data_IF_664121505919
#
_entry.id   IF_664121505919
#
_cell.length_a   1.000
_cell.length_b   1.000
_cell.length_c   1.000
_cell.angle_alpha   90.00
_cell.angle_beta   90.00
_cell.angle_gamma   90.00
#
_symmetry.space_group_name_H-M   'P 1'
#
loop_
_entity.id
_entity.type
_entity.pdbx_description
1 polymer ?
#
# COMPACT_ATOMS: atom_id res chain seq x y z
N UNK A 1 -2.74 -9.27 -20.99
CA UNK A 1 -4.17 -9.01 -20.63
C UNK A 1 -4.87 -7.71 -20.38
N UNK A 2 -5.43 -7.24 -21.41
CA UNK A 2 -5.74 -6.16 -21.08
C UNK A 2 -7.25 -5.71 -20.15
N UNK A 3 -7.20 -6.04 -19.14
CA UNK A 3 -8.00 -5.87 -18.34
C UNK A 3 -8.73 -4.18 -17.76
N UNK A 4 -7.58 -3.76 -17.84
CA UNK A 4 -7.96 -2.53 -17.15
C UNK A 4 -8.09 -1.77 -18.50
N UNK A 5 -8.39 -2.11 -19.17
CA UNK A 5 -8.81 -0.92 -20.44
C UNK A 5 -10.20 -1.71 -21.00
N UNK A 6 -10.34 -2.93 -20.78
CA UNK A 6 -12.04 -3.53 -21.46
C UNK A 6 -13.12 -3.77 -20.58
N UNK A 7 -12.19 -4.57 -19.26
CA UNK A 7 -12.95 -5.08 -17.87
C UNK A 7 -13.17 -3.39 -16.82
N UNK A 8 -11.89 -3.46 -16.33
CA UNK A 8 -12.31 -2.41 -14.99
C UNK A 8 -11.13 -2.00 -14.88
N UNK A 9 -10.60 -0.66 -14.71
CA UNK A 9 -11.80 0.33 -14.88
C UNK A 9 -12.98 0.59 -16.16
N UNK A 10 -12.10 -0.03 -17.14
CA UNK A 10 -13.10 -0.18 -18.45
C UNK A 10 -12.53 1.05 -19.58
N UNK A 11 -13.66 1.47 -19.95
CA UNK A 11 -13.59 2.59 -20.86
C UNK A 11 -12.49 2.96 -21.86
N UNK A 12 -11.61 1.83 -22.25
CA UNK A 12 -10.08 2.27 -23.28
C UNK A 12 -9.27 2.62 -22.14
N UNK A 13 -9.67 2.74 -20.96
CA UNK A 13 -8.37 3.33 -19.45
C UNK A 13 -7.27 2.49 -19.57
N UNK A 14 -6.01 3.43 -19.85
CA UNK A 14 -4.60 3.00 -19.68
C UNK A 14 -3.70 3.69 -18.90
N UNK A 15 -3.50 2.94 -17.93
CA UNK A 15 -2.26 3.74 -16.58
C UNK A 15 -1.28 4.76 -17.71
N UNK A 16 -1.02 5.64 -16.50
CA UNK A 16 0.37 6.42 -17.62
C UNK A 16 1.42 6.71 -16.47
N UNK A 17 1.37 5.43 -16.11
CA UNK A 17 2.40 4.78 -15.53
C UNK A 17 2.70 3.82 -14.75
N UNK A 18 3.54 3.11 -14.64
CA UNK A 18 4.63 2.10 -14.95
C UNK A 18 3.76 0.56 -14.19
N UNK A 19 3.15 -0.11 -14.75
CA UNK A 19 2.71 -1.49 -13.80
C UNK A 19 3.55 -2.65 -13.71
N UNK A 20 4.15 -3.49 -12.99
CA UNK A 20 4.95 -4.34 -12.94
C UNK A 20 4.24 -5.69 -12.40
N UNK A 21 5.40 -6.84 -12.91
CA UNK A 21 4.72 -7.95 -12.64
C UNK A 21 3.89 -8.40 -11.35
N UNK A 22 3.05 -9.03 -11.68
CA UNK A 22 2.18 -9.51 -10.39
C UNK A 22 3.17 -10.25 -9.25
N UNK A 23 3.72 -9.93 -8.27
CA UNK A 23 3.97 -10.59 -7.26
C UNK A 23 3.41 -11.15 -5.80
N UNK A 24 3.57 -11.68 -4.51
CA UNK A 24 3.39 -11.66 -3.38
C UNK A 24 4.29 -10.40 -2.47
N UNK A 25 2.86 -10.19 -1.78
CA UNK A 25 3.62 -8.44 -1.12
C UNK A 25 3.47 -8.80 0.34
N UNK A 26 3.00 -10.15 1.09
CA UNK A 26 2.79 -10.62 2.50
C UNK A 26 3.41 -12.26 1.95
N UNK A 27 3.68 -12.86 3.42
CA UNK A 27 3.98 -14.32 3.97
C UNK A 27 5.50 -14.96 3.16
N UNK A 28 5.63 -15.95 3.56
CA UNK A 28 6.61 -16.57 3.24
C UNK A 28 7.73 -15.93 1.61
N UNK A 29 6.85 -16.01 0.88
CA UNK A 29 7.15 -15.74 -0.45
C UNK A 29 7.17 -14.07 -0.69
N UNK A 30 7.13 -13.07 -0.20
CA UNK A 30 6.93 -11.85 0.00
C UNK A 30 8.35 -11.36 -0.86
N UNK A 31 8.12 -10.49 -1.79
CA UNK A 31 9.36 -10.02 -2.48
C UNK A 31 9.93 -8.76 -1.38
N UNK A 32 11.48 -8.97 -1.88
CA UNK A 32 12.36 -8.23 -1.10
C UNK A 32 12.06 -6.76 -0.85
N UNK A 33 11.56 -6.30 -1.69
CA UNK A 33 10.78 -4.80 -1.85
C UNK A 33 9.93 -4.73 -0.70
N UNK A 34 9.13 -5.47 -0.57
CA UNK A 34 7.90 -5.42 0.12
C UNK A 34 8.42 -5.41 1.44
N UNK A 35 9.34 -6.66 2.30
CA UNK A 35 9.95 -7.08 3.25
C UNK A 35 10.45 -5.72 3.96
N UNK A 36 11.47 -4.68 3.28
CA UNK A 36 11.86 -3.61 3.00
C UNK A 36 10.56 -2.38 3.75
N UNK A 37 9.95 -2.29 2.52
CA UNK A 37 9.03 -1.41 3.32
C UNK A 37 8.06 -1.57 4.61
N UNK A 38 7.76 -2.82 4.81
CA UNK A 38 7.05 -3.28 5.78
C UNK A 38 7.73 -3.08 6.97
N UNK A 39 9.15 -3.45 7.28
CA UNK A 39 10.18 -3.44 8.26
C UNK A 39 10.47 -1.66 8.26
N UNK A 40 10.61 -0.89 7.69
CA UNK A 40 10.99 0.32 7.97
C UNK A 40 9.82 1.24 8.11
N UNK A 41 8.68 0.93 7.78
CA UNK A 41 7.62 1.41 7.89
C UNK A 41 6.07 0.36 8.45
N UNK A 42 6.60 0.24 9.44
CA UNK A 42 5.22 -1.03 9.70
C UNK A 42 3.78 -0.80 10.02
N UNK A 43 3.60 0.47 9.91
CA UNK A 43 1.88 0.54 10.47
C UNK A 43 1.75 2.12 9.58
N UNK A 44 0.55 2.02 8.97
CA UNK A 44 0.57 3.32 7.90
C UNK A 44 -0.34 4.55 9.08
N UNK A 45 0.59 5.84 9.17
CA UNK A 45 0.46 6.91 9.23
C UNK A 45 -1.29 7.37 9.72
N UNK A 46 -1.91 7.04 8.89
CA UNK A 46 -3.71 7.51 9.10
C UNK A 46 -4.40 6.20 10.34
N UNK A 47 -3.62 5.13 10.07
CA UNK A 47 -4.47 4.36 11.18
C UNK A 47 -3.70 3.45 11.80
N UNK A 48 -2.77 4.63 12.65
CA UNK A 48 -2.04 3.95 13.82
C UNK A 48 -2.51 2.80 14.75
N UNK A 49 -2.77 2.14 14.48
CA UNK A 49 -3.55 0.66 15.07
C UNK A 49 -5.02 0.99 15.50
N UNK A 50 -6.06 1.52 14.44
CA UNK A 50 -7.22 1.98 14.31
C UNK A 50 -7.96 0.05 14.34
N UNK A 51 -8.18 -0.46 15.80
CA UNK A 51 -8.19 -1.75 15.67
C UNK A 51 -7.97 -2.40 14.81
N UNK A 52 -6.53 -3.32 14.55
CA UNK A 52 -6.58 -4.46 13.73
C UNK A 52 -7.96 -5.46 13.94
N UNK A 53 -8.32 -4.72 14.37
CA UNK A 53 -10.14 -6.17 14.38
C UNK A 53 -10.94 -5.35 13.42
N UNK A 54 -10.67 -3.81 12.63
CA UNK A 54 -12.10 -3.58 11.95
C UNK A 54 -12.13 -3.34 10.40
N UNK A 55 -11.32 -3.68 10.09
CA UNK A 55 -11.14 -3.79 8.45
C UNK A 55 -10.86 -5.40 7.72
N UNK A 56 -10.10 -6.38 7.88
CA UNK A 56 -10.02 -7.62 7.96
C UNK A 56 -11.25 -8.52 8.45
N UNK A 57 -11.40 -8.04 9.77
CA UNK A 57 -12.44 -8.80 10.58
C UNK A 57 -13.71 -8.54 10.36
N UNK A 58 -14.57 -7.15 10.24
CA UNK A 58 -15.34 -7.08 10.31
C UNK A 58 -16.29 -6.84 8.69
N UNK A 59 -15.26 -6.49 7.86
CA UNK A 59 -16.06 -6.67 6.92
C UNK A 59 -15.68 -8.09 5.94
N UNK A 60 -14.84 -8.79 5.77
CA UNK A 60 -14.56 -10.23 5.82
C UNK A 60 -15.81 -10.97 6.20
N UNK A 61 -16.69 -11.52 5.87
CA UNK A 61 -17.29 -12.24 6.63
C UNK A 61 -16.28 -13.08 7.19
N UNK A 62 -17.04 -14.09 8.16
CA UNK A 62 -15.78 -14.75 8.81
C UNK A 62 -15.20 -16.09 7.81
N UNK A 63 -15.68 -16.33 6.30
CA UNK A 63 -15.76 -17.09 5.60
C UNK A 63 -14.66 -17.33 4.54
N UNK A 64 -13.84 -15.43 4.69
CA UNK A 64 -12.57 -15.41 3.90
C UNK A 64 -11.40 -15.86 5.04
N UNK A 65 -10.46 -16.18 5.36
CA UNK A 65 -9.35 -17.18 6.01
C UNK A 65 -8.45 -15.78 4.95
N UNK A 66 -7.56 -14.81 6.14
CA UNK A 66 -6.28 -14.67 5.68
C UNK A 66 -5.67 -15.77 5.13
N UNK A 67 -5.09 -15.49 3.56
CA UNK A 67 -4.54 -16.44 2.99
C UNK A 67 -3.19 -16.66 2.91
N UNK A 68 -2.43 -15.96 3.53
CA UNK A 68 -0.87 -16.02 3.46
C UNK A 68 -0.57 -16.50 5.08
N UNK A 69 0.63 -17.04 4.84
CA UNK A 69 1.47 -17.66 6.17
C UNK A 69 2.93 -17.11 5.93
N UNK A 70 3.74 -16.97 6.81
CA UNK A 70 3.29 -16.51 8.10
C UNK A 70 2.53 -15.32 8.36
N UNK A 71 1.64 -15.27 9.21
CA UNK A 71 1.00 -13.52 9.35
C UNK A 71 1.99 -12.83 10.14
N UNK A 72 2.23 -11.30 9.91
CA UNK A 72 3.15 -11.03 10.70
C UNK A 72 2.28 -9.26 10.66
N UNK A 73 2.26 -8.62 12.19
CA UNK A 73 1.77 -7.25 12.19
C UNK A 73 2.36 -6.20 11.44
N UNK A 74 2.87 -6.33 10.53
CA UNK A 74 3.43 -5.42 9.42
C UNK A 74 3.26 -5.32 8.43
N UNK A 75 2.16 -6.56 8.26
CA UNK A 75 1.67 -7.25 6.41
C UNK A 75 0.66 -6.06 5.82
N UNK A 76 0.38 -6.01 4.87
CA UNK A 76 -0.49 -5.26 3.80
C UNK A 76 -1.49 -5.73 4.25
N UNK A 77 -2.55 -4.70 4.89
CA UNK A 77 -4.04 -5.23 5.04
C UNK A 77 -4.74 -5.28 4.01
N UNK A 78 -5.23 -4.61 2.52
CA UNK A 78 -5.76 -4.83 1.44
C UNK A 78 -5.07 -4.25 0.47
N UNK A 79 -5.60 -4.25 -0.96
CA UNK A 79 -5.12 -3.69 -1.91
C UNK A 79 -5.24 -2.31 -1.89
N UNK A 80 -4.44 -1.36 -2.34
CA UNK A 80 -4.22 -0.07 -2.68
C UNK A 80 -3.59 0.63 -1.25
N UNK A 81 -3.11 0.07 -0.42
CA UNK A 81 -2.26 0.68 0.48
C UNK A 81 -1.13 1.21 -0.06
N UNK A 82 -0.26 2.48 0.11
CA UNK A 82 0.02 3.51 -0.10
C UNK A 82 1.65 3.53 0.08
N UNK A 83 2.95 3.68 -0.55
CA UNK A 83 3.99 3.86 0.32
C UNK A 83 5.00 5.10 -0.47
N UNK A 84 5.21 6.34 0.29
CA UNK A 84 5.68 7.27 0.14
C UNK A 84 7.29 7.66 0.16
N UNK A 85 8.11 7.43 -0.57
CA UNK A 85 9.80 7.22 -0.68
C UNK A 85 10.00 8.63 -1.23
N UNK A 86 11.07 9.19 -0.32
CA UNK A 86 11.92 10.76 -0.95
C UNK A 86 13.15 9.78 -2.33
N UNK A 87 13.27 11.11 -2.90
CA UNK A 87 14.52 11.33 -3.80
C UNK A 87 15.61 10.53 -3.46
N UNK A 88 16.07 10.24 -2.25
CA UNK A 88 17.53 9.48 -1.75
C UNK A 88 16.69 8.19 -1.32
N UNK A 89 15.69 7.04 -1.79
CA UNK A 89 14.83 6.45 -1.86
C UNK A 89 14.69 5.33 -0.24
N UNK A 90 14.65 6.25 0.41
CA UNK A 90 13.69 6.28 1.94
C UNK A 90 12.51 6.15 1.55
N UNK A 91 11.85 5.21 2.15
CA UNK A 91 10.77 5.40 3.07
C UNK A 91 10.41 6.43 3.66
N UNK A 92 9.04 7.19 3.62
CA UNK A 92 8.46 8.28 4.54
C UNK A 92 7.43 8.20 5.16
N UNK A 93 6.49 7.55 4.07
CA UNK A 93 5.15 7.21 4.49
C UNK A 93 4.62 6.54 4.50
N UNK A 94 3.69 5.65 5.26
CA UNK A 94 2.82 4.56 4.66
C UNK A 94 1.02 4.78 4.81
N UNK A 95 0.19 4.94 4.06
CA UNK A 95 -0.94 5.45 4.05
C UNK A 95 -1.73 4.01 3.94
N UNK A 96 -3.01 4.00 4.90
CA UNK A 96 -4.02 2.88 4.58
C UNK A 96 -4.41 2.62 3.46
N UNK A 97 -5.58 1.64 2.97
CA UNK A 97 -6.16 1.69 1.76
C UNK A 97 -7.18 2.41 1.34
N UNK A 98 -7.94 2.97 2.70
CA UNK A 98 -8.93 4.07 2.74
C UNK A 98 -8.48 5.62 2.52
N UNK A 99 -7.17 5.87 2.61
CA UNK A 99 -7.00 6.99 2.91
C UNK A 99 -6.39 7.78 0.86
N UNK A 100 -7.29 8.97 1.10
CA UNK A 100 -7.63 9.22 -0.05
C UNK A 100 -6.50 9.27 -0.93
N UNK A 101 -6.26 8.87 -2.07
CA UNK A 101 -5.30 9.49 -3.10
C UNK A 101 -4.77 11.08 -3.32
N UNK A 102 -5.90 12.02 -3.37
CA UNK A 102 -6.06 13.58 -3.14
C UNK A 102 -4.67 13.85 -1.86
N UNK A 103 -5.48 13.41 -0.95
CA UNK A 103 -4.88 13.89 0.36
C UNK A 103 -3.50 13.79 0.26
N UNK A 104 -2.62 12.92 -0.49
CA UNK A 104 -1.04 12.40 -0.76
C UNK A 104 -0.49 13.43 -1.53
N UNK A 105 -0.88 14.19 -2.15
CA UNK A 105 -0.47 15.05 -2.84
C UNK A 105 0.05 16.20 -2.23
N UNK A 106 -0.37 17.20 -0.86
CA UNK A 106 0.23 17.65 -0.03
C UNK A 106 1.63 17.27 0.46
N UNK A 107 1.81 16.00 0.80
CA UNK A 107 3.15 15.07 1.14
C UNK A 107 3.89 15.33 0.33
N UNK A 108 4.03 15.06 -1.19
CA UNK A 108 4.66 15.02 -2.03
C UNK A 108 5.57 16.10 -2.59
N UNK A 109 4.25 17.12 -2.65
CA UNK A 109 4.62 18.72 -2.78
C UNK A 109 5.36 18.83 -1.57
N UNK A 110 5.81 18.50 -0.10
CA UNK A 110 6.56 19.09 0.50
C UNK A 110 7.79 18.29 0.42
N UNK A 111 7.94 16.95 -0.14
CA UNK A 111 9.24 16.82 -0.24
C UNK A 111 9.86 16.98 -1.57
N UNK A 112 9.34 17.95 -2.56
CA UNK A 112 9.57 18.08 -3.40
C UNK A 112 10.06 19.55 -3.31
N UNK A 113 9.53 20.05 -2.17
CA UNK A 113 10.30 21.45 -2.00
C UNK A 113 11.40 21.54 -1.12
N UNK A 114 11.18 20.56 0.24
CA UNK A 114 12.27 20.47 0.75
C UNK A 114 12.34 18.54 1.36
N UNK A 115 13.95 17.95 0.30
CA UNK A 115 13.93 16.54 0.51
C UNK A 115 13.99 15.83 1.82
N UNK A 116 14.70 16.65 2.83
CA UNK A 116 14.78 16.77 4.21
C UNK A 116 13.69 16.87 5.12
N UNK A 117 12.72 17.67 4.62
CA UNK A 117 11.19 17.69 5.54
C UNK A 117 11.41 16.58 6.29
N UNK A 118 11.06 16.69 7.78
CA UNK A 118 10.89 15.40 8.18
C UNK A 118 9.32 15.78 8.43
N UNK A 119 8.43 14.89 8.02
CA UNK A 119 6.95 14.31 7.82
C UNK A 119 6.51 13.52 8.88
#
# INVERSE_FOLDING_TARGET
>A
MHTLKHVRPGDGYVPNFQIMAKCEVNGEGEEPLWTYLKSTIPAPSDDRGGTGSDFIYQIQPNSMPIQWSPVRRSDITWNFEKFLINQDGKPVKRYSPKFENANIVADIEALLKDPDASM
#
